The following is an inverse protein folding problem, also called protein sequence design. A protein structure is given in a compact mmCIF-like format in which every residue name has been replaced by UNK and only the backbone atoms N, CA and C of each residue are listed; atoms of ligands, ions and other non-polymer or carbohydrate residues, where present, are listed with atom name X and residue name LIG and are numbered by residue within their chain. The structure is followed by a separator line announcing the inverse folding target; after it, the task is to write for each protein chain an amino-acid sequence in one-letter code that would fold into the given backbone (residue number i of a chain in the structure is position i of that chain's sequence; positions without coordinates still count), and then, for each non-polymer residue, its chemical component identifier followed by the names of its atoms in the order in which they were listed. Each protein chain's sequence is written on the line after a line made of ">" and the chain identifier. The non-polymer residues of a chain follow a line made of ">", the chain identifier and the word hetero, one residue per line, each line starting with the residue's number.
data_IF_607245466602
#
_entry.id   IF_607245466602
#
_cell.length_a   1.000
_cell.length_b   1.000
_cell.length_c   1.000
_cell.angle_alpha   90.00
_cell.angle_beta   90.00
_cell.angle_gamma   90.00
#
_symmetry.space_group_name_H-M   'P 1'
#
loop_
_entity.id
_entity.type
_entity.pdbx_description
1 polymer ?
#
# COMPACT_ATOMS: atom_id res chain seq x y z
N UNK A 1 8.98 -43.09 16.61
CA UNK A 1 10.42 -42.76 15.54
C UNK A 1 8.80 -42.43 14.37
N UNK A 2 7.87 -43.33 13.89
CA UNK A 2 7.14 -43.07 12.71
C UNK A 2 6.21 -41.35 12.74
N UNK A 3 5.89 -41.52 14.03
CA UNK A 3 4.36 -40.19 14.92
C UNK A 3 5.46 -39.07 14.79
N UNK A 4 7.14 -38.89 14.91
CA UNK A 4 7.46 -37.66 14.71
C UNK A 4 7.81 -37.42 13.23
N UNK A 5 8.11 -38.42 12.73
CA UNK A 5 8.11 -38.20 11.18
C UNK A 5 6.83 -37.14 10.38
N UNK A 6 5.67 -37.94 10.97
CA UNK A 6 4.32 -37.06 10.26
C UNK A 6 4.26 -35.86 10.77
N UNK A 7 4.89 -35.32 11.73
CA UNK A 7 4.77 -34.21 12.64
C UNK A 7 5.68 -33.34 11.56
N UNK A 8 6.85 -33.64 11.54
CA UNK A 8 8.16 -32.84 10.94
C UNK A 8 7.59 -32.22 9.10
N UNK A 9 6.72 -33.28 9.08
CA UNK A 9 6.76 -32.89 7.16
C UNK A 9 5.16 -32.19 7.62
N UNK A 10 4.07 -32.07 8.01
CA UNK A 10 3.10 -31.39 8.47
C UNK A 10 4.00 -29.64 8.73
N UNK A 11 4.86 -28.93 9.07
CA UNK A 11 5.61 -27.76 9.26
C UNK A 11 5.70 -27.75 8.43
N UNK A 12 6.18 -28.24 7.06
CA UNK A 12 6.76 -27.34 6.15
C UNK A 12 5.68 -27.10 5.19
N UNK A 13 4.35 -26.84 5.08
CA UNK A 13 3.30 -26.15 4.73
C UNK A 13 3.19 -24.75 5.21
N UNK A 14 4.36 -23.83 5.07
CA UNK A 14 4.02 -22.26 5.34
C UNK A 14 4.05 -21.47 3.95
N UNK A 15 2.46 -21.91 3.41
CA UNK A 15 1.57 -21.45 2.73
C UNK A 15 2.13 -19.95 2.75
N UNK A 16 2.19 -19.29 1.52
CA UNK A 16 2.39 -17.51 1.24
C UNK A 16 1.12 -16.87 1.78
N UNK A 17 0.98 -16.70 2.93
CA UNK A 17 -0.18 -15.75 3.39
C UNK A 17 -0.41 -14.84 2.67
N UNK A 18 -1.26 -14.42 1.65
CA UNK A 18 -1.41 -13.23 1.13
C UNK A 18 -1.73 -12.20 2.53
N UNK A 19 -0.49 -11.56 2.81
CA UNK A 19 -0.32 -10.67 3.85
C UNK A 19 -0.34 -9.28 2.86
N UNK A 20 -0.88 -8.40 4.42
CA UNK A 20 -0.80 -6.65 3.50
C UNK A 20 -0.11 -6.22 4.47
N UNK A 21 0.76 -5.22 3.98
CA UNK A 21 1.31 -4.14 4.91
C UNK A 21 1.08 -2.78 4.82
N UNK A 22 1.35 -2.16 5.58
CA UNK A 22 0.76 -0.34 5.64
C UNK A 22 1.73 0.18 5.50
N UNK A 23 1.94 0.88 4.48
CA UNK A 23 2.94 2.23 4.34
C UNK A 23 2.10 3.76 5.09
N UNK A 24 3.17 4.06 5.98
CA UNK A 24 1.95 5.57 6.90
C UNK A 24 3.31 6.54 7.17
N UNK A 25 2.15 7.53 6.26
CA UNK A 25 2.99 8.78 6.00
C UNK A 25 2.35 10.04 5.35
N UNK A 26 2.67 10.82 5.83
CA UNK A 26 2.42 12.39 4.82
C UNK A 26 2.84 12.11 3.34
N UNK A 27 1.51 12.91 2.63
CA UNK A 27 1.87 12.60 0.79
C UNK A 27 3.04 13.66 0.84
N UNK A 28 4.21 13.62 0.04
CA UNK A 28 4.63 14.67 -0.31
C UNK A 28 4.79 15.15 -1.68
N UNK A 29 4.12 14.21 -2.48
CA UNK A 29 3.98 14.65 -3.89
C UNK A 29 3.13 14.05 -4.94
N UNK A 30 2.42 14.57 -5.51
CA UNK A 30 1.34 14.08 -6.08
C UNK A 30 1.37 14.69 -7.69
N UNK A 31 1.66 13.07 -8.95
CA UNK A 31 1.43 13.38 -10.16
C UNK A 31 0.21 13.22 -10.59
N UNK A 32 0.19 14.26 -11.39
CA UNK A 32 -1.21 14.57 -12.31
C UNK A 32 -1.56 14.22 -13.77
N UNK A 33 -0.66 13.88 -14.80
CA UNK A 33 -0.17 13.73 -15.62
C UNK A 33 -1.70 12.63 -15.99
N UNK A 34 -1.84 11.50 -15.42
CA UNK A 34 -2.44 10.78 -15.94
C UNK A 34 -3.70 9.94 -15.01
N UNK A 35 -4.43 11.32 -15.11
CA UNK A 35 -5.94 11.18 -14.34
C UNK A 35 -7.07 11.33 -15.37
N UNK A 36 -7.99 10.92 -14.61
CA UNK A 36 -7.96 9.39 -13.63
C UNK A 36 -7.84 7.92 -13.58
N UNK A 37 -7.27 7.48 -15.20
CA UNK A 37 -6.74 6.42 -15.25
C UNK A 37 -5.59 5.65 -13.96
N UNK A 38 -4.55 6.44 -13.66
CA UNK A 38 -3.29 6.05 -12.62
C UNK A 38 -2.97 7.36 -12.32
N UNK A 39 -2.99 7.15 -11.05
CA UNK A 39 -2.47 7.95 -9.90
C UNK A 39 -0.77 7.69 -9.59
N UNK A 40 -0.18 8.15 -9.14
CA UNK A 40 1.40 8.25 -8.91
C UNK A 40 1.58 9.16 -7.87
N UNK A 41 1.81 8.90 -6.27
CA UNK A 41 2.14 9.79 -4.91
C UNK A 41 3.23 9.20 -4.54
N UNK A 42 4.25 10.17 -3.56
CA UNK A 42 5.11 9.31 -2.80
C UNK A 42 4.53 9.94 -1.30
N UNK A 43 4.70 9.29 -0.35
CA UNK A 43 5.18 9.73 0.91
C UNK A 43 6.15 9.70 2.08
N UNK A 44 6.32 10.63 2.76
CA UNK A 44 7.47 10.47 3.90
C UNK A 44 7.86 10.03 5.11
N UNK A 45 6.62 8.85 4.96
CA UNK A 45 6.61 7.47 6.04
C UNK A 45 6.53 6.46 4.59
N UNK A 46 7.01 4.91 5.15
CA UNK A 46 7.08 3.39 4.45
C UNK A 46 6.65 2.51 5.01
N UNK A 47 6.46 1.53 4.09
CA UNK A 47 6.66 -0.15 4.77
C UNK A 47 8.23 -0.60 4.30
N UNK A 48 7.84 -1.94 4.68
CA UNK A 48 9.29 -2.89 4.47
C UNK A 48 9.70 -3.37 2.90
N UNK A 49 8.60 -3.27 1.97
CA UNK A 49 8.58 -3.62 0.72
C UNK A 49 7.95 -2.01 -0.09
N UNK A 50 8.11 -0.77 0.25
CA UNK A 50 7.55 0.23 0.03
C UNK A 50 8.42 1.72 1.07
N UNK A 51 9.39 1.62 1.04
CA UNK A 51 10.50 2.94 1.76
C UNK A 51 9.86 4.04 1.08
N UNK A 52 10.01 4.86 2.27
CA UNK A 52 9.45 6.52 2.26
C UNK A 52 10.37 6.87 1.23
N UNK A 53 9.63 7.63 0.47
CA UNK A 53 9.88 8.95 -0.82
C UNK A 53 9.82 8.07 -2.13
N UNK A 54 9.60 6.35 -2.03
CA UNK A 54 9.16 5.80 -3.06
C UNK A 54 7.95 6.08 -3.72
N UNK A 55 7.58 6.14 -5.41
CA UNK A 55 6.74 5.96 -5.83
C UNK A 55 5.61 4.90 -5.30
N UNK A 56 4.08 5.23 -5.07
CA UNK A 56 3.15 4.51 -5.16
C UNK A 56 2.28 4.45 -6.50
N UNK A 57 1.77 3.51 -6.96
CA UNK A 57 1.07 3.49 -8.01
C UNK A 57 -0.57 3.31 -7.34
N UNK A 58 -1.26 4.01 -7.72
CA UNK A 58 -2.76 3.88 -7.47
C UNK A 58 -3.61 3.12 -8.83
N UNK A 59 -4.48 2.48 -9.40
CA UNK A 59 -5.41 2.43 -10.34
C UNK A 59 -6.12 1.05 -10.26
N UNK A 60 -7.54 1.48 -10.37
CA UNK A 60 -8.65 1.23 -9.93
C UNK A 60 -9.60 0.90 -11.69
N UNK A 61 -10.03 -0.29 -11.63
CA UNK A 61 -11.09 -0.27 -13.11
C UNK A 61 -12.21 1.10 -12.48
N UNK A 62 -12.84 1.53 -11.83
CA UNK A 62 -13.78 2.60 -11.26
C UNK A 62 -13.05 3.82 -11.23
N UNK A 63 -13.25 4.49 -12.24
CA UNK A 63 -12.80 6.33 -12.34
C UNK A 63 -13.43 6.80 -11.34
N UNK A 64 -14.59 6.56 -10.69
CA UNK A 64 -14.84 7.33 -9.86
C UNK A 64 -14.22 7.44 -8.36
N UNK A 65 -14.00 5.81 -8.21
CA UNK A 65 -12.77 5.70 -7.36
C UNK A 65 -11.63 6.45 -7.08
N UNK A 66 -10.93 6.66 -8.63
CA UNK A 66 -9.57 7.67 -8.45
C UNK A 66 -9.80 8.79 -8.18
N UNK A 67 -10.66 9.45 -8.57
CA UNK A 67 -11.13 10.71 -8.96
C UNK A 67 -11.12 10.97 -6.89
N UNK A 68 -11.77 10.19 -6.14
CA UNK A 68 -12.35 10.43 -4.72
C UNK A 68 -10.85 10.43 -4.10
N UNK A 69 -9.75 9.32 -4.95
CA UNK A 69 -8.70 9.36 -3.88
C UNK A 69 -7.55 10.34 -4.57
N UNK A 70 -8.06 10.71 -5.51
CA UNK A 70 -7.04 11.67 -5.76
C UNK A 70 -7.65 13.07 -4.85
N UNK A 71 -8.60 12.86 -4.82
CA UNK A 71 -9.19 14.23 -3.84
C UNK A 71 -8.73 14.20 -2.42
N UNK A 72 -8.64 12.77 -2.05
CA UNK A 72 -8.49 12.95 -0.82
C UNK A 72 -6.59 12.83 -0.92
N UNK A 73 -5.98 12.71 -1.43
CA UNK A 73 -4.66 12.94 -1.28
C UNK A 73 -4.05 13.97 -1.36
N UNK A 74 -4.78 14.93 -2.41
CA UNK A 74 -3.89 16.54 -2.56
C UNK A 74 -4.99 17.31 -1.37
N UNK A 75 -6.26 16.60 -0.45
CA UNK A 75 -6.43 17.54 0.77
C UNK A 75 -5.68 16.71 1.98
N UNK A 76 -4.95 15.50 2.09
CA UNK A 76 -4.10 15.59 2.38
C UNK A 76 -2.71 15.88 2.50
N UNK A 77 -2.23 16.21 1.25
CA UNK A 77 -0.73 16.83 0.90
C UNK A 77 -1.08 18.27 1.40
N UNK A 78 -2.25 18.88 1.18
CA UNK A 78 -2.68 20.90 1.27
C UNK A 78 -2.61 20.41 3.11
N UNK A 79 -3.52 19.58 3.71
CA UNK A 79 -3.61 20.21 5.55
C UNK A 79 -2.62 19.20 6.02
N UNK A 80 -1.41 18.77 5.43
CA UNK A 80 -0.31 18.11 6.30
C UNK A 80 -0.80 16.66 7.01
N UNK A 81 -2.28 15.78 6.94
CA UNK A 81 -2.38 14.73 7.30
C UNK A 81 -1.75 13.31 7.20
N UNK A 82 -1.64 12.73 7.51
CA UNK A 82 -0.87 11.35 7.65
C UNK A 82 -2.13 10.69 6.97
N UNK A 83 -1.62 9.62 6.33
CA UNK A 83 -2.32 8.46 5.35
C UNK A 83 -1.49 7.09 5.45
N UNK A 84 -2.78 6.07 5.77
CA UNK A 84 -1.93 4.89 5.62
C UNK A 84 -2.31 3.59 4.17
N UNK A 85 -1.68 3.78 3.26
CA UNK A 85 -1.82 3.28 2.35
C UNK A 85 -1.17 1.65 2.68
N UNK A 86 -2.21 0.78 2.26
CA UNK A 86 -2.24 -0.82 2.40
C UNK A 86 -1.72 -1.35 1.18
N UNK A 87 -0.53 -2.48 0.97
CA UNK A 87 0.05 -2.77 -0.05
C UNK A 87 -0.04 -4.46 -0.18
N UNK A 88 0.49 -4.85 -0.79
CA UNK A 88 0.43 -6.07 -0.57
C UNK A 88 1.92 -6.42 -0.13
N UNK A 89 1.97 -7.92 0.88
CA UNK A 89 3.61 -7.88 1.32
C UNK A 89 4.50 -8.33 0.40
N UNK A 90 5.53 -7.61 0.69
CA UNK A 90 6.61 -7.74 -0.51
C UNK A 90 6.46 -7.50 -1.85
N UNK A 91 5.38 -6.56 -2.00
CA UNK A 91 5.02 -5.81 -3.30
C UNK A 91 5.95 -4.52 -3.51
N UNK A 92 7.34 -5.04 -4.29
CA UNK A 92 8.41 -3.65 -4.65
C UNK A 92 7.71 -2.71 -5.57
N UNK A 93 6.70 -3.01 -6.51
CA UNK A 93 6.12 -2.33 -7.21
C UNK A 93 5.23 -1.04 -6.37
N UNK A 94 5.16 -0.93 -5.40
CA UNK A 94 4.35 -0.34 -4.14
C UNK A 94 2.60 0.21 -4.85
N UNK A 95 2.17 -0.96 -5.45
CA UNK A 95 0.90 -0.96 -5.61
C UNK A 95 -0.59 -0.61 -4.64
N UNK A 96 -0.68 0.94 -4.71
CA UNK A 96 -2.07 0.37 -3.35
C UNK A 96 -3.02 -0.69 -3.52
N UNK A 97 -3.72 -1.23 -2.62
CA UNK A 97 -5.05 -1.89 -2.42
C UNK A 97 -5.71 -0.69 -1.40
N UNK A 98 -5.56 -0.32 -0.48
CA UNK A 98 -6.67 0.35 0.45
C UNK A 98 -5.98 1.51 0.80
N UNK A 99 -6.81 2.81 1.04
CA UNK A 99 -6.29 3.98 1.43
C UNK A 99 -6.84 4.32 3.16
N UNK A 100 -6.07 4.59 4.27
CA UNK A 100 -6.98 5.63 5.17
C UNK A 100 -6.40 6.91 5.70
N UNK A 101 -7.47 7.93 6.06
CA UNK A 101 -7.09 8.62 6.82
C UNK A 101 -6.66 8.21 8.06
N UNK A 102 -5.68 9.04 8.34
CA UNK A 102 -5.15 8.51 10.11
C UNK A 102 -5.65 9.74 10.91
N UNK A 103 -6.24 9.42 11.93
CA UNK A 103 -6.09 10.56 13.19
C UNK A 103 -5.02 10.59 14.04
N UNK A 104 -4.49 11.93 14.16
CA UNK A 104 -3.34 12.15 15.24
C UNK A 104 -3.72 11.87 16.60
#
# INVERSE_FOLDING_TARGET
>A
MRNVLVCLILCFSISNVYAFESAVGRVTSIEASYLPGTMFFSLDGGSKSCPAGVRIEWSKADLANNKAVYATLLTSLVAGKKLSIVINDGDTNCKGQFIYIVAD
#
